data_IF_710682608850
#
_entry.id   IF_710682608850
#
_cell.length_a   1.000
_cell.length_b   1.000
_cell.length_c   1.000
_cell.angle_alpha   90.00
_cell.angle_beta   90.00
_cell.angle_gamma   90.00
#
_symmetry.space_group_name_H-M   'P 1'
#
loop_
_entity.id
_entity.type
_entity.pdbx_description
1 polymer ?
#
# COMPACT_ATOMS: atom_id res chain seq x y z
N UNK A 1 -5.92 17.06 -12.39
CA UNK A 1 -5.26 16.20 -12.40
C UNK A 1 -5.44 14.86 -11.82
N UNK A 2 -6.53 14.02 -12.72
CA UNK A 2 -6.64 12.50 -11.65
C UNK A 2 -5.80 10.91 -12.03
N UNK A 3 -4.55 11.16 -12.48
CA UNK A 3 -4.06 10.16 -13.49
C UNK A 3 -2.98 10.04 -12.07
N UNK A 4 -2.24 10.62 -11.25
CA UNK A 4 -1.19 9.48 -10.67
C UNK A 4 -2.30 9.36 -9.06
N UNK A 5 -3.03 9.28 -8.53
CA UNK A 5 -3.44 8.37 -7.60
C UNK A 5 -3.78 6.75 -8.56
N UNK A 6 -4.64 6.78 -8.84
CA UNK A 6 -4.96 6.02 -10.20
C UNK A 6 -3.71 4.75 -10.32
N UNK A 7 -2.55 5.55 -10.86
CA UNK A 7 -1.07 4.80 -10.79
C UNK A 7 -0.62 4.02 -9.91
N UNK A 8 -1.17 4.96 -8.66
CA UNK A 8 -0.47 4.45 -7.34
C UNK A 8 -1.04 3.19 -6.74
N UNK A 9 -2.81 3.30 -6.90
CA UNK A 9 -3.35 2.12 -6.55
C UNK A 9 -3.27 0.47 -7.37
N UNK A 10 -3.04 0.94 -9.05
CA UNK A 10 -2.63 0.35 -10.03
C UNK A 10 -1.08 -0.63 -9.77
N UNK A 11 -0.30 0.03 -8.77
CA UNK A 11 0.99 -0.48 -8.70
C UNK A 11 0.72 -1.53 -7.34
N UNK A 12 -0.15 -1.11 -6.39
CA UNK A 12 -0.27 -1.04 -5.45
C UNK A 12 -0.37 -2.67 -5.29
N UNK A 13 -1.71 -2.55 -6.03
CA UNK A 13 -2.92 -4.36 -6.45
C UNK A 13 -1.87 -5.42 -7.00
N UNK A 14 -0.97 -4.71 -8.43
CA UNK A 14 -0.38 -5.52 -9.03
C UNK A 14 0.49 -6.12 -7.90
N UNK A 15 1.49 -5.09 -7.08
CA UNK A 15 2.49 -5.97 -6.75
C UNK A 15 2.14 -6.97 -5.35
N UNK A 16 0.21 -6.47 -4.76
CA UNK A 16 -0.51 -7.58 -4.12
C UNK A 16 -0.89 -8.93 -4.52
N UNK A 17 -1.20 -9.24 -5.48
CA UNK A 17 -1.24 -10.43 -6.62
C UNK A 17 -0.38 -11.14 -6.15
N UNK A 18 1.08 -10.47 -6.36
CA UNK A 18 1.92 -11.86 -6.30
C UNK A 18 2.67 -12.28 -4.91
N UNK A 19 2.18 -11.37 -3.62
CA UNK A 19 2.51 -11.80 -2.47
C UNK A 19 1.84 -13.40 -2.03
N UNK A 20 3.02 -14.51 -2.11
CA UNK A 20 2.64 -16.02 -1.68
C UNK A 20 3.01 -15.73 0.22
N UNK A 21 1.45 -15.37 0.53
CA UNK A 21 0.71 -15.46 2.15
C UNK A 21 0.94 -16.70 2.74
N UNK A 22 0.99 -17.85 1.96
CA UNK A 22 1.11 -19.09 2.46
C UNK A 22 2.62 -19.63 2.50
N UNK A 23 3.12 -19.15 1.53
CA UNK A 23 4.92 -19.71 1.57
C UNK A 23 5.16 -18.78 2.68
N UNK A 24 5.34 -17.35 2.96
CA UNK A 24 5.68 -16.50 4.07
C UNK A 24 4.98 -17.33 5.24
N UNK A 25 3.81 -17.85 5.58
CA UNK A 25 3.10 -18.65 7.01
C UNK A 25 4.30 -19.80 7.20
N UNK A 26 4.40 -20.69 6.37
CA UNK A 26 5.13 -21.65 6.53
C UNK A 26 6.73 -21.54 6.97
N UNK A 27 7.61 -20.30 6.76
CA UNK A 27 8.57 -19.63 7.13
C UNK A 27 8.62 -19.25 8.71
N UNK A 28 7.60 -19.47 9.45
CA UNK A 28 7.19 -18.43 10.58
C UNK A 28 7.78 -19.63 11.98
N UNK A 29 8.18 -19.51 12.69
CA UNK A 29 8.36 -20.53 13.77
C UNK A 29 7.90 -20.58 15.31
N UNK A 30 7.85 -19.28 15.64
CA UNK A 30 7.55 -18.72 16.37
C UNK A 30 5.83 -18.76 17.05
N UNK A 31 4.98 -18.77 17.61
CA UNK A 31 3.65 -18.41 17.93
C UNK A 31 3.42 -16.58 17.78
N UNK A 32 4.22 -16.44 18.57
CA UNK A 32 4.17 -14.50 18.41
C UNK A 32 3.79 -13.97 16.84
N UNK A 33 5.52 -14.76 16.55
CA UNK A 33 5.62 -14.25 14.57
C UNK A 33 4.06 -14.37 14.00
N UNK A 34 3.90 -15.82 14.38
CA UNK A 34 2.50 -15.98 13.63
C UNK A 34 1.18 -15.18 13.44
N UNK A 35 1.01 -14.90 14.92
CA UNK A 35 -0.13 -13.74 15.41
C UNK A 35 0.12 -12.61 14.73
N UNK A 36 0.90 -12.12 15.00
CA UNK A 36 1.66 -10.64 14.20
C UNK A 36 1.25 -11.15 12.66
N UNK A 37 1.71 -11.88 12.00
CA UNK A 37 1.63 -11.99 10.52
C UNK A 37 0.00 -12.04 10.38
N UNK A 38 -0.85 -12.57 10.59
CA UNK A 38 -1.82 -12.92 10.48
C UNK A 38 -2.75 -11.59 11.14
N UNK A 39 -2.11 -10.76 11.80
CA UNK A 39 -2.62 -9.32 11.78
C UNK A 39 -2.00 -8.40 11.03
N UNK A 40 -1.29 -8.54 10.31
CA UNK A 40 -0.45 -8.11 9.25
C UNK A 40 -1.51 -8.29 7.73
N UNK A 41 -1.90 -9.76 7.60
CA UNK A 41 -2.69 -10.27 6.15
C UNK A 41 -3.69 -9.53 6.55
N UNK A 42 -4.54 -9.47 7.43
CA UNK A 42 -5.63 -8.69 8.19
C UNK A 42 -5.41 -7.28 7.50
N UNK A 43 -5.02 -6.86 8.10
CA UNK A 43 -4.63 -5.18 7.76
C UNK A 43 -4.46 -4.92 6.41
N UNK A 44 -3.53 -5.77 5.78
CA UNK A 44 -3.40 -5.27 4.48
C UNK A 44 -4.57 -5.52 3.58
N UNK A 45 -5.38 -7.00 4.16
CA UNK A 45 -6.74 -7.11 3.15
C UNK A 45 -7.83 -6.05 3.07
N UNK A 46 -7.73 -5.27 4.33
CA UNK A 46 -8.53 -4.25 4.45
C UNK A 46 -8.32 -2.97 3.96
N UNK A 47 -6.93 -2.93 3.91
CA UNK A 47 -6.26 -1.56 3.34
C UNK A 47 -6.94 -1.58 1.43
N UNK A 48 -6.13 -2.91 0.99
CA UNK A 48 -6.17 -3.25 -0.01
C UNK A 48 -8.37 -3.08 -0.49
N UNK A 49 -9.27 -3.85 0.45
CA UNK A 49 -10.21 -4.00 -0.26
C UNK A 49 -10.62 -2.45 -0.42
N UNK A 50 -10.24 -1.78 0.80
CA UNK A 50 -10.71 0.17 0.83
C UNK A 50 -9.86 0.79 -0.60
N UNK A 51 -8.86 0.25 -0.98
CA UNK A 51 -8.50 0.87 -2.21
C UNK A 51 -9.14 0.82 -3.43
N UNK A 52 -9.75 -0.39 -3.32
CA UNK A 52 -10.01 -0.75 -4.92
C UNK A 52 -11.83 -0.93 -4.76
N UNK A 53 -12.55 -0.70 -3.51
CA UNK A 53 -14.16 -0.30 -3.68
C UNK A 53 -13.85 1.19 -3.55
N UNK A 54 -13.46 1.68 -2.93
CA UNK A 54 -13.70 3.21 -2.42
C UNK A 54 -12.92 4.34 -3.23
N UNK A 55 -11.71 4.05 -3.16
CA UNK A 55 -10.87 5.45 -3.93
C UNK A 55 -10.47 4.59 -5.82
N UNK A 56 -10.66 3.92 -6.08
CA UNK A 56 -11.24 3.67 -7.65
C UNK A 56 -12.61 4.17 -8.02
N UNK A 57 -13.06 4.62 -7.51
CA UNK A 57 -14.66 5.75 -7.79
C UNK A 57 -13.88 6.82 -8.30
N UNK A 58 -14.51 7.12 -9.76
CA UNK A 58 -14.20 8.61 -9.93
C UNK A 58 -15.18 9.16 -9.10
N UNK A 59 -15.10 10.37 -8.75
CA UNK A 59 -16.25 10.99 -8.23
C UNK A 59 -17.30 11.66 -9.14
N UNK A 60 -18.75 11.48 -9.14
CA UNK A 60 -19.81 11.87 -10.03
C UNK A 60 -19.28 13.11 -10.26
N UNK A 61 -19.32 13.60 -11.91
CA UNK A 61 -18.99 14.99 -12.19
C UNK A 61 -20.12 15.72 -11.81
N UNK A 62 -20.28 16.79 -11.41
CA UNK A 62 -21.01 17.72 -10.36
C UNK A 62 -21.51 18.26 -12.04
N UNK A 63 -23.06 18.54 -11.79
CA UNK A 63 -23.96 19.26 -12.73
C UNK A 63 -24.36 20.11 -12.47
N UNK A 64 -23.03 21.62 -13.00
CA UNK A 64 -23.77 23.17 -12.86
C UNK A 64 -24.61 23.19 -13.34
N UNK A 65 -24.78 22.79 -14.60
CA UNK A 65 -25.96 23.18 -15.71
C UNK A 65 -27.68 23.21 -14.59
N UNK A 66 -27.20 22.17 -14.41
CA UNK A 66 -28.90 22.16 -13.45
C UNK A 66 -28.86 22.96 -12.16
N UNK A 67 -27.54 23.06 -11.18
CA UNK A 67 -27.54 24.07 -10.19
C UNK A 67 -28.10 25.81 -10.55
N UNK A 68 -27.56 25.94 -12.09
CA UNK A 68 -27.66 27.39 -12.29
C UNK A 68 -29.04 27.71 -12.64
N UNK A 69 -29.66 26.86 -12.94
CA UNK A 69 -31.02 26.57 -13.07
C UNK A 69 -31.87 26.97 -11.87
N UNK A 70 -31.47 26.68 -10.79
CA UNK A 70 -32.10 26.81 -9.56
C UNK A 70 -32.15 27.56 -8.72
N UNK A 71 -30.80 27.99 -8.82
CA UNK A 71 -29.84 28.77 -7.54
C UNK A 71 -29.57 30.43 -8.17
N UNK A 72 -29.20 30.18 -9.57
CA UNK A 72 -28.72 31.64 -10.24
C UNK A 72 -27.27 31.54 -10.81
N UNK A 73 -27.32 31.83 -12.01
CA UNK A 73 -25.28 31.71 -12.25
C UNK A 73 -24.22 32.18 -11.27
N UNK A 74 -24.15 33.45 -11.01
CA UNK A 74 -23.40 33.82 -10.12
C UNK A 74 -22.69 32.93 -8.97
N UNK A 75 -23.71 32.74 -7.81
CA UNK A 75 -23.59 31.20 -7.11
C UNK A 75 -22.74 30.35 -7.57
N UNK A 76 -23.52 29.51 -8.70
CA UNK A 76 -22.66 28.61 -8.89
C UNK A 76 -21.38 28.55 -9.91
N UNK A 77 -21.04 29.54 -10.32
CA UNK A 77 -20.13 30.24 -11.16
C UNK A 77 -18.67 29.99 -9.83
N UNK A 78 -19.35 30.60 -8.79
CA UNK A 78 -18.12 31.19 -7.67
C UNK A 78 -17.98 29.37 -7.13
N UNK A 79 -18.59 28.97 -6.81
CA UNK A 79 -18.76 27.47 -5.94
C UNK A 79 -17.99 26.34 -7.00
N UNK A 80 -18.20 26.71 -8.66
CA UNK A 80 -17.12 25.97 -9.73
C UNK A 80 -15.74 26.54 -9.91
N UNK A 81 -15.48 27.82 -9.65
CA UNK A 81 -14.09 28.37 -9.64
C UNK A 81 -13.10 28.10 -8.23
N UNK A 82 -14.33 27.86 -7.38
CA UNK A 82 -13.59 27.43 -6.08
C UNK A 82 -13.13 25.74 -5.71
N UNK A 83 -14.47 25.01 -6.37
CA UNK A 83 -13.68 23.67 -6.46
C UNK A 83 -13.04 23.62 -7.72
N UNK A 84 -13.03 24.41 -8.38
CA UNK A 84 -11.61 23.61 -9.55
C UNK A 84 -10.16 24.29 -9.15
N UNK A 85 -10.43 25.19 -8.28
CA UNK A 85 -9.36 25.83 -7.46
C UNK A 85 -8.39 24.74 -6.38
N UNK A 86 -9.20 24.00 -5.76
CA UNK A 86 -9.06 22.96 -4.77
C UNK A 86 -8.07 22.39 -5.08
N UNK A 87 -6.67 22.36 -4.58
CA UNK A 87 -5.88 21.36 -4.95
C UNK A 87 -6.05 20.16 -3.83
N UNK A 88 -6.57 18.95 -3.96
CA UNK A 88 -6.23 17.66 -3.08
C UNK A 88 -4.87 17.26 -2.62
N UNK A 89 -4.45 17.84 -1.26
CA UNK A 89 -3.32 17.01 -0.85
C UNK A 89 -2.94 16.01 -1.38
N UNK A 90 -1.92 15.38 -2.05
CA UNK A 90 -1.14 14.57 -2.10
C UNK A 90 -0.95 13.63 -1.43
N UNK A 91 -1.25 12.16 -0.46
CA UNK A 91 -0.23 11.79 0.55
C UNK A 91 1.32 11.33 0.24
N UNK A 92 1.88 12.06 1.07
CA UNK A 92 3.72 12.03 1.22
C UNK A 92 3.55 10.60 1.83
N UNK A 93 4.31 9.82 1.34
CA UNK A 93 5.03 8.63 2.06
C UNK A 93 6.16 8.87 2.96
N UNK A 94 5.87 8.99 3.86
CA UNK A 94 6.92 8.82 4.89
C UNK A 94 7.65 7.77 5.46
N UNK A 95 6.80 6.93 5.33
CA UNK A 95 6.64 5.38 5.78
C UNK A 95 7.60 4.86 4.67
N UNK A 96 7.78 3.98 3.72
CA UNK A 96 8.36 3.53 2.91
C UNK A 96 10.26 3.91 3.39
N UNK A 97 10.92 5.29 3.42
CA UNK A 97 12.11 5.30 3.85
C UNK A 97 12.50 5.19 5.12
N UNK A 98 11.90 5.01 6.02
CA UNK A 98 12.01 4.24 7.88
C UNK A 98 12.27 2.80 7.43
N UNK A 99 11.32 1.86 7.23
CA UNK A 99 11.53 0.52 6.90
C UNK A 99 12.46 -0.04 6.00
N UNK A 100 12.32 0.75 4.71
CA UNK A 100 13.22 0.24 3.90
C UNK A 100 15.00 -0.28 4.45
N UNK A 101 15.75 0.74 5.13
CA UNK A 101 17.08 0.32 5.71
C UNK A 101 16.82 -0.52 6.70
N UNK A 102 15.84 -0.75 7.32
CA UNK A 102 15.88 -1.97 8.32
C UNK A 102 15.75 -3.37 7.57
N UNK A 103 14.62 -3.13 6.18
CA UNK A 103 14.42 -4.46 6.01
C UNK A 103 15.88 -5.14 4.94
N UNK A 104 16.70 -3.92 4.53
CA UNK A 104 17.85 -4.33 3.57
C UNK A 104 18.97 -4.78 4.76
N UNK A 105 19.26 -4.47 6.20
CA UNK A 105 20.22 -4.58 6.76
C UNK A 105 19.53 -6.16 7.21
N UNK A 106 18.51 -6.56 7.51
CA UNK A 106 17.65 -7.73 7.76
C UNK A 106 18.62 -8.77 6.85
N UNK A 107 18.06 -8.22 5.53
CA UNK A 107 18.50 -9.30 4.48
C UNK A 107 20.24 -9.57 4.12
N UNK A 108 20.89 -8.69 4.27
CA UNK A 108 22.60 -8.66 4.58
C UNK A 108 22.47 -9.63 6.02
N UNK A 109 22.05 -9.26 6.73
CA UNK A 109 22.16 -10.53 7.90
C UNK A 109 22.12 -11.88 7.64
N UNK A 110 20.94 -12.23 6.73
CA UNK A 110 20.58 -13.42 5.90
C UNK A 110 21.46 -13.81 5.00
N UNK A 111 22.06 -13.04 4.11
CA UNK A 111 22.78 -13.24 3.18
C UNK A 111 24.53 -13.81 3.85
N UNK A 112 24.96 -13.34 4.95
CA UNK A 112 26.13 -13.66 5.69
C UNK A 112 26.13 -14.32 6.66
N UNK A 113 24.98 -14.82 6.98
CA UNK A 113 24.62 -15.81 7.52
C UNK A 113 24.43 -17.45 7.29
N UNK A 114 24.17 -17.37 6.09
CA UNK A 114 24.01 -18.50 5.17
C UNK A 114 25.10 -19.35 5.00
N UNK A 115 26.07 -18.95 4.78
CA UNK A 115 27.47 -19.38 4.53
C UNK A 115 27.69 -19.98 6.14
N UNK A 116 27.91 -19.34 7.02
CA UNK A 116 27.89 -19.84 8.11
C UNK A 116 27.58 -21.20 9.10
N UNK A 117 26.11 -20.87 8.39
CA UNK A 117 24.95 -22.39 8.89
C UNK A 117 25.04 -23.38 8.08
N UNK A 118 25.65 -23.15 6.69
CA UNK A 118 26.42 -24.48 5.75
C UNK A 118 27.67 -24.71 6.38
N UNK A 119 28.60 -24.02 7.12
CA UNK A 119 29.96 -24.85 7.32
C UNK A 119 29.69 -25.38 8.40
N UNK A 120 28.77 -25.05 9.17
CA UNK A 120 28.73 -25.68 10.74
C UNK A 120 27.78 -26.97 10.59
N UNK A 121 26.30 -27.33 9.70
CA UNK A 121 26.00 -28.42 9.51
C UNK A 121 27.09 -29.39 8.50
N UNK A 122 28.18 -28.84 7.78
CA UNK A 122 29.21 -29.61 7.57
C UNK A 122 29.96 -30.16 8.43
N UNK A 123 30.08 -29.64 9.32
CA UNK A 123 31.33 -30.46 10.17
C UNK A 123 30.27 -31.14 11.37
N UNK A 124 29.53 -31.31 11.20
CA UNK A 124 28.15 -31.82 12.32
C UNK A 124 27.66 -33.17 11.74
N UNK A 125 28.25 -33.39 10.03
CA UNK A 125 27.76 -34.03 9.29
C UNK A 125 29.40 -35.30 9.36
N UNK A 126 30.68 -35.15 9.87
CA UNK A 126 31.58 -35.58 9.70
C UNK A 126 32.65 -35.89 10.64
N UNK A 127 31.91 -36.27 12.04
CA UNK A 127 32.21 -36.69 13.10
C UNK A 127 31.29 -37.49 13.83
#
# INVERSE_FOLDING_TARGET
MSGSGKKVVDVAFKASKNIDWEGMAKLLVSDEARKEFATLRRTFDEVNYTLQTKFSQEPEPIDWEFYRKGIGSPLVDMYKEAYESVEIPKFVDTVTPQYKPKFDALVRIMEMLGPLLTLTRGLFYVM
#
